data_IF_111618156996
#
_entry.id   IF_111618156996
#
_cell.length_a   1.000
_cell.length_b   1.000
_cell.length_c   1.000
_cell.angle_alpha   90.00
_cell.angle_beta   90.00
_cell.angle_gamma   90.00
#
_symmetry.space_group_name_H-M   'P 1'
#
loop_
_entity.id
_entity.type
_entity.pdbx_description
1 polymer ?
#
# COMPACT_ATOMS: atom_id res chain seq x y z
N UNK A 1 1.14 4.67 19.54
CA UNK A 1 0.02 4.42 19.05
C UNK A 1 -0.17 5.07 17.90
N UNK A 2 -0.81 3.79 16.51
CA UNK A 2 -0.39 4.20 15.50
C UNK A 2 -1.84 4.70 14.84
N UNK A 3 -1.42 5.99 13.97
CA UNK A 3 -2.79 7.19 13.62
C UNK A 3 -2.90 6.58 11.91
N UNK A 4 -3.85 6.49 11.84
CA UNK A 4 -4.48 6.46 10.70
C UNK A 4 -4.90 8.37 10.26
N UNK A 5 -3.88 8.38 8.87
CA UNK A 5 -4.00 9.91 8.53
C UNK A 5 -4.65 9.90 7.07
N UNK A 6 -4.78 8.57 6.08
CA UNK A 6 -5.75 8.80 5.06
C UNK A 6 -5.83 6.93 4.97
N UNK A 7 -6.95 6.46 4.25
CA UNK A 7 -7.33 4.80 3.89
C UNK A 7 -7.96 4.98 2.54
N UNK A 8 -7.80 4.13 1.82
CA UNK A 8 -8.40 3.20 0.72
C UNK A 8 -8.63 1.87 0.79
N UNK A 9 -9.81 1.38 0.02
CA UNK A 9 -9.53 -0.05 -0.13
C UNK A 9 -10.24 -0.11 -1.34
N UNK A 10 -9.73 -1.39 -2.11
CA UNK A 10 -10.08 -1.79 -3.53
C UNK A 10 -10.72 -3.04 -3.48
N UNK A 11 -11.31 -3.62 -4.29
CA UNK A 11 -11.47 -4.95 -4.60
C UNK A 11 -10.98 -5.22 -5.68
N UNK A 12 -10.33 -6.09 -6.16
CA UNK A 12 -9.60 -6.49 -7.31
C UNK A 12 -9.57 -8.41 -7.31
N UNK A 13 -10.63 -8.91 -8.46
CA UNK A 13 -11.46 -10.22 -8.29
C UNK A 13 -11.71 -10.58 -6.89
N UNK A 14 -10.96 -11.37 -6.53
CA UNK A 14 -11.00 -11.95 -5.16
C UNK A 14 -10.36 -11.69 -4.27
N UNK A 15 -9.20 -10.62 -4.47
CA UNK A 15 -8.18 -9.99 -3.53
C UNK A 15 -8.98 -8.31 -3.13
N UNK A 16 -9.49 -8.53 -1.89
CA UNK A 16 -9.27 -7.24 -0.65
C UNK A 16 -7.52 -6.26 -0.36
N UNK A 17 -7.99 -5.40 -1.04
CA UNK A 17 -6.76 -4.27 -0.88
C UNK A 17 -6.78 -3.36 0.28
N UNK A 18 -6.09 -3.13 1.11
CA UNK A 18 -6.54 -1.98 2.03
C UNK A 18 -5.45 -1.16 2.03
N UNK A 19 -5.26 0.04 1.73
CA UNK A 19 -3.93 0.86 1.43
C UNK A 19 -4.29 1.88 2.18
N UNK A 20 -3.00 2.63 3.68
CA UNK A 20 -3.57 3.41 4.86
C UNK A 20 -1.96 3.68 4.95
N UNK A 21 -1.94 5.08 5.07
CA UNK A 21 -0.94 6.42 5.27
C UNK A 21 -1.13 5.49 6.76
N UNK A 22 0.00 6.10 7.96
CA UNK A 22 -0.31 5.66 9.12
C UNK A 22 0.78 6.74 9.54
N UNK A 23 0.72 7.18 10.71
CA UNK A 23 2.21 7.51 11.63
C UNK A 23 1.96 6.79 13.30
N UNK A 24 3.38 6.76 13.76
CA UNK A 24 3.77 6.07 14.76
C UNK A 24 5.04 6.93 15.67
N UNK A 25 5.39 6.81 16.44
CA UNK A 25 6.30 7.74 16.84
C UNK A 25 7.57 7.20 16.41
N UNK A 26 7.81 6.51 15.14
CA UNK A 26 9.01 6.61 14.17
C UNK A 26 8.87 7.25 13.38
N UNK A 27 7.84 7.61 12.76
CA UNK A 27 7.43 8.44 11.25
C UNK A 27 6.49 7.72 10.53
N UNK A 28 5.99 8.66 9.50
CA UNK A 28 5.33 8.36 8.85
C UNK A 28 5.15 6.78 7.68
N UNK A 29 4.55 6.14 7.33
CA UNK A 29 4.27 5.08 6.62
C UNK A 29 3.29 4.66 5.52
N UNK A 30 3.26 4.43 4.51
CA UNK A 30 2.29 3.36 4.19
C UNK A 30 1.94 2.31 4.28
N UNK A 31 1.01 1.62 5.09
CA UNK A 31 0.51 0.02 4.57
C UNK A 31 0.09 -0.50 3.86
N UNK A 32 0.23 -1.41 3.06
CA UNK A 32 -0.64 -2.08 2.07
C UNK A 32 -1.19 -3.55 2.34
N UNK A 33 -2.38 -3.69 2.85
CA UNK A 33 -2.91 -5.07 3.10
C UNK A 33 -3.41 -5.79 1.75
N UNK A 34 -3.20 -6.97 1.64
CA UNK A 34 -3.83 -7.42 0.74
C UNK A 34 -4.46 -9.00 1.43
N UNK A 35 -5.99 -9.21 1.64
CA UNK A 35 -6.76 -10.24 1.76
C UNK A 35 -7.27 -11.22 0.99
N UNK A 36 -6.93 -12.29 0.85
CA UNK A 36 -7.41 -13.31 -0.08
C UNK A 36 -7.26 -14.35 0.61
N UNK A 37 -8.92 -15.05 0.30
CA UNK A 37 -8.89 -16.51 0.86
C UNK A 37 -8.32 -16.77 1.87
N UNK A 38 -9.00 -15.79 3.02
CA UNK A 38 -8.95 -16.22 4.32
C UNK A 38 -7.12 -15.68 4.96
N UNK A 39 -6.23 -15.28 4.24
CA UNK A 39 -5.10 -15.04 3.76
C UNK A 39 -4.70 -13.72 3.97
N UNK A 40 -3.78 -13.07 4.93
CA UNK A 40 -3.95 -11.34 5.26
C UNK A 40 -2.56 -11.33 4.87
N UNK A 41 -1.75 -10.72 3.83
CA UNK A 41 -0.48 -10.11 3.40
C UNK A 41 -0.44 -8.79 4.13
N UNK A 42 1.04 -8.21 4.45
CA UNK A 42 1.09 -6.81 4.90
C UNK A 42 2.40 -6.54 4.48
N UNK A 43 2.58 -5.17 3.39
CA UNK A 43 3.96 -4.87 3.09
C UNK A 43 4.03 -3.13 3.79
N UNK A 44 4.88 -2.98 4.38
CA UNK A 44 4.81 -1.42 5.03
C UNK A 44 6.21 -0.50 4.21
N UNK A 45 5.66 0.07 3.11
CA UNK A 45 6.68 1.40 2.80
C UNK A 45 6.78 2.52 3.68
N UNK A 46 7.94 2.94 3.94
CA UNK A 46 8.80 3.86 4.83
C UNK A 46 8.46 5.31 3.83
N UNK A 47 7.70 6.39 4.41
CA UNK A 47 7.44 7.55 4.04
C UNK A 47 8.17 8.26 2.61
N UNK A 48 9.58 7.95 3.02
CA UNK A 48 10.74 8.79 2.66
C UNK A 48 10.84 7.80 0.90
N UNK A 49 10.53 6.99 1.10
CA UNK A 49 10.71 6.05 -0.15
C UNK A 49 9.57 5.88 -0.90
N UNK A 50 8.37 6.98 -1.17
CA UNK A 50 6.73 6.70 -1.54
C UNK A 50 7.31 7.21 -2.85
N UNK A 51 7.72 8.10 -3.26
CA UNK A 51 8.09 9.01 -4.61
C UNK A 51 8.52 7.62 -5.52
N UNK A 52 9.93 7.00 -4.96
CA UNK A 52 10.01 6.14 -5.92
C UNK A 52 9.69 4.89 -5.57
N UNK A 53 8.86 4.89 -4.67
CA UNK A 53 7.70 3.49 -5.00
C UNK A 53 6.96 3.27 -6.59
N UNK A 54 6.26 4.39 -6.05
CA UNK A 54 5.42 5.05 -6.94
C UNK A 54 5.61 5.24 -8.27
N UNK A 55 6.76 5.72 -8.64
CA UNK A 55 7.52 5.56 -9.95
C UNK A 55 7.94 4.50 -10.08
N UNK A 56 8.53 3.29 -9.61
CA UNK A 56 8.85 1.92 -10.19
C UNK A 56 7.87 1.54 -10.27
N UNK A 57 6.64 1.75 -9.54
CA UNK A 57 4.87 1.24 -9.82
C UNK A 57 4.32 1.22 -11.05
N UNK A 58 4.58 2.59 -11.74
CA UNK A 58 4.14 3.29 -12.69
C UNK A 58 5.18 2.82 -13.80
N UNK A 59 6.55 2.51 -13.93
CA UNK A 59 7.56 1.94 -14.84
C UNK A 59 6.64 0.31 -15.16
N UNK A 60 6.48 -0.11 -14.50
CA UNK A 60 6.18 -1.51 -14.77
C UNK A 60 4.33 -1.51 -14.95
N UNK A 61 3.58 -0.48 -14.65
CA UNK A 61 2.63 -0.63 -15.56
C UNK A 61 2.74 -0.21 -17.03
N UNK A 62 3.23 0.75 -16.95
CA UNK A 62 3.61 1.67 -18.89
C UNK A 62 4.02 0.58 -19.63
N UNK A 63 5.24 -0.32 -19.07
CA UNK A 63 5.84 -1.56 -19.92
C UNK A 63 5.09 -2.55 -19.95
N UNK A 64 3.92 -2.76 -18.98
CA UNK A 64 3.20 -3.85 -19.68
C UNK A 64 2.09 -3.64 -20.28
N UNK A 65 2.08 -2.50 -21.42
CA UNK A 65 0.96 -1.92 -21.66
C UNK A 65 -0.36 -2.00 -21.63
N UNK A 66 -0.66 -1.70 -20.40
CA UNK A 66 -1.81 -1.64 -19.35
C UNK A 66 -1.90 -0.01 -19.28
#
# INVERSE_FOLDING_TARGET
MENVISSRDIQVERKHFFLEFRENDRGRFLRITEEAHGRRNTVIIPSTGLAEFQQALNEVCDESGL
#
